data_IF_093913334183
#
_entry.id   IF_093913334183
#
_cell.length_a   1.000
_cell.length_b   1.000
_cell.length_c   1.000
_cell.angle_alpha   90.00
_cell.angle_beta   90.00
_cell.angle_gamma   90.00
#
_symmetry.space_group_name_H-M   'P 1'
#
loop_
_entity.id
_entity.type
_entity.pdbx_description
1 polymer ?
#
# COMPACT_ATOMS: atom_id res chain seq x y z
N UNK A 1 7.99 -11.28 0.62
CA UNK A 1 7.23 -10.99 2.30
C UNK A 1 6.80 -12.32 2.56
N UNK A 2 7.30 -12.38 3.83
CA UNK A 2 6.46 -13.49 4.64
C UNK A 2 5.96 -12.97 6.22
N UNK A 3 4.82 -12.94 6.32
CA UNK A 3 4.51 -11.91 8.09
C UNK A 3 3.83 -13.40 8.58
N UNK A 4 4.89 -13.73 10.18
CA UNK A 4 4.43 -14.19 11.03
C UNK A 4 3.57 -13.84 11.97
N UNK A 5 2.93 -14.71 12.70
CA UNK A 5 2.97 -14.08 14.26
C UNK A 5 4.08 -13.53 14.85
N UNK A 6 3.52 -13.08 15.87
CA UNK A 6 4.40 -12.37 16.79
C UNK A 6 5.27 -14.05 17.85
N UNK A 7 6.51 -13.81 17.78
CA UNK A 7 6.67 -14.85 18.06
C UNK A 7 6.37 -15.01 20.08
N UNK A 8 6.65 -16.47 20.55
CA UNK A 8 5.99 -16.40 22.21
C UNK A 8 7.51 -16.65 22.76
N UNK A 9 8.44 -16.91 22.25
CA UNK A 9 9.80 -16.64 22.89
C UNK A 9 10.18 -15.36 23.58
N UNK A 10 10.68 -15.74 24.64
CA UNK A 10 10.43 -14.02 25.84
C UNK A 10 11.67 -13.84 25.31
N UNK A 11 12.72 -14.25 24.81
CA UNK A 11 14.03 -13.90 24.62
C UNK A 11 13.51 -12.90 23.01
N UNK A 12 12.63 -13.02 22.57
CA UNK A 12 12.33 -12.32 21.16
C UNK A 12 12.92 -10.48 21.34
N UNK A 13 13.57 -9.92 21.04
CA UNK A 13 13.48 -8.52 21.15
C UNK A 13 13.29 -8.02 20.07
N UNK A 14 11.94 -7.26 19.60
CA UNK A 14 11.58 -6.88 18.55
C UNK A 14 11.72 -5.11 18.34
N UNK A 15 12.65 -4.73 18.96
CA UNK A 15 13.11 -3.34 18.84
C UNK A 15 15.05 -4.06 17.99
N UNK A 16 15.33 -5.33 17.91
CA UNK A 16 16.42 -5.41 17.33
C UNK A 16 16.60 -5.33 15.96
N UNK A 17 18.08 -4.73 15.35
CA UNK A 17 18.02 -4.63 14.05
C UNK A 17 17.58 -5.91 12.81
N UNK A 18 17.56 -7.10 13.55
CA UNK A 18 17.34 -8.02 12.67
C UNK A 18 16.06 -8.84 12.94
N UNK A 19 14.89 -7.34 13.41
CA UNK A 19 13.67 -8.20 13.41
C UNK A 19 12.89 -6.91 12.86
N UNK A 20 12.04 -7.31 11.70
CA UNK A 20 11.58 -6.30 11.26
C UNK A 20 9.81 -6.79 11.77
N UNK A 21 9.23 -5.48 12.16
CA UNK A 21 8.13 -5.85 12.79
C UNK A 21 6.70 -4.63 12.30
N UNK A 22 5.75 -5.29 12.30
CA UNK A 22 4.22 -4.51 12.48
C UNK A 22 4.12 -3.99 13.84
N UNK A 23 3.77 -2.75 14.16
CA UNK A 23 3.35 -2.60 15.44
C UNK A 23 2.23 -2.25 16.05
N UNK A 24 1.45 -2.43 16.48
CA UNK A 24 0.32 -1.29 16.98
C UNK A 24 0.66 -0.79 18.19
N UNK A 25 0.34 0.65 17.86
CA UNK A 25 0.23 1.64 19.47
C UNK A 25 -0.59 2.01 19.58
N UNK A 26 -1.08 2.10 20.86
CA UNK A 26 -2.16 3.00 21.58
C UNK A 26 -1.86 4.15 21.50
N UNK A 27 -0.92 5.40 21.31
CA UNK A 27 -0.89 6.70 20.82
C UNK A 27 -1.96 6.67 20.09
N UNK A 28 -2.46 8.27 20.24
CA UNK A 28 -3.50 9.31 19.83
C UNK A 28 -2.92 9.71 18.64
N UNK A 29 -2.42 9.05 17.45
CA UNK A 29 -2.11 9.78 15.90
C UNK A 29 -3.19 8.09 15.18
N UNK A 30 -3.49 9.67 13.84
CA UNK A 30 -3.98 8.73 12.85
C UNK A 30 -3.47 8.37 11.73
N UNK A 31 -1.97 8.77 11.71
CA UNK A 31 -0.97 8.14 10.78
C UNK A 31 -0.75 7.11 10.65
N UNK A 32 -0.17 6.02 9.45
CA UNK A 32 0.48 5.17 10.11
C UNK A 32 1.95 5.68 9.84
N UNK A 33 3.10 4.99 10.22
CA UNK A 33 4.19 5.50 10.20
C UNK A 33 4.98 4.40 9.77
N UNK A 34 6.20 4.29 8.30
CA UNK A 34 7.60 3.52 8.52
C UNK A 34 8.11 4.07 8.68
N UNK A 35 9.50 3.26 9.33
CA UNK A 35 10.68 3.62 9.65
C UNK A 35 11.81 2.32 9.38
N UNK A 36 12.51 2.65 8.12
CA UNK A 36 13.70 2.32 7.91
C UNK A 36 15.26 2.48 8.14
N UNK A 37 15.93 1.46 8.69
CA UNK A 37 17.30 1.72 9.02
C UNK A 37 18.17 1.11 7.67
N UNK A 38 18.57 2.27 6.97
CA UNK A 38 19.17 1.90 5.63
C UNK A 38 20.79 1.93 6.01
N UNK A 39 21.53 1.43 5.69
CA UNK A 39 23.34 1.18 5.59
C UNK A 39 23.75 2.36 4.45
N UNK A 40 23.89 3.40 5.12
CA UNK A 40 24.35 4.75 4.09
C UNK A 40 25.40 4.02 2.79
N UNK A 41 26.52 3.46 3.25
CA UNK A 41 27.29 2.57 2.51
C UNK A 41 27.02 2.04 0.90
N UNK A 42 26.10 1.30 1.36
CA UNK A 42 25.77 0.41 0.52
C UNK A 42 23.91 0.33 -0.57
N UNK A 43 23.40 1.54 0.95
CA UNK A 43 21.98 1.41 0.61
C UNK A 43 20.88 0.25 1.12
N UNK A 44 21.60 -1.18 1.19
CA UNK A 44 20.74 -1.76 2.03
C UNK A 44 19.92 -1.46 3.50
N UNK A 45 18.74 -1.77 3.16
CA UNK A 45 17.34 -1.92 4.26
C UNK A 45 17.80 -2.93 5.36
N UNK A 46 18.58 -2.45 6.40
CA UNK A 46 19.03 -3.13 7.52
C UNK A 46 17.53 -3.59 8.41
N UNK A 47 17.15 -2.86 8.88
CA UNK A 47 15.42 -3.22 9.54
C UNK A 47 14.37 -1.93 8.87
N UNK A 48 13.04 -2.45 9.07
CA UNK A 48 12.39 -2.00 8.42
C UNK A 48 10.86 -2.35 9.59
N UNK A 49 10.15 -0.89 10.09
CA UNK A 49 9.05 -1.06 10.82
C UNK A 49 8.18 -0.28 10.56
N UNK A 50 6.60 -1.28 10.70
CA UNK A 50 5.54 -0.50 10.35
C UNK A 50 4.92 0.02 11.76
N UNK A 51 4.35 1.29 11.86
CA UNK A 51 3.93 1.57 13.02
C UNK A 51 1.92 2.03 12.90
N UNK A 52 1.44 1.17 13.27
CA UNK A 52 -0.05 1.36 13.32
C UNK A 52 -0.68 2.00 14.25
N UNK A 53 -0.83 3.37 14.42
CA UNK A 53 -1.35 4.17 15.49
C UNK A 53 -2.79 3.84 16.08
N UNK A 54 -3.82 4.06 16.71
CA UNK A 54 -4.69 3.45 17.34
C UNK A 54 -5.48 4.44 16.43
N UNK A 55 -5.62 5.73 16.18
CA UNK A 55 -6.78 6.48 15.86
C UNK A 55 -6.73 6.21 14.08
N UNK A 56 -5.82 5.19 12.89
CA UNK A 56 -5.90 5.27 12.02
C UNK A 56 -7.26 4.47 11.50
N UNK A 57 -8.14 3.76 12.95
CA UNK A 57 -9.15 3.33 12.04
C UNK A 57 -10.39 4.61 12.26
N UNK A 58 -10.06 5.43 13.15
CA UNK A 58 -10.67 6.58 12.78
C UNK A 58 -10.94 7.27 11.57
N UNK A 59 -9.45 7.04 11.05
CA UNK A 59 -9.58 7.86 10.03
C UNK A 59 -9.89 7.15 8.82
N UNK A 60 -9.76 5.46 9.01
CA UNK A 60 -10.33 5.54 7.86
C UNK A 60 -11.92 4.99 7.87
N UNK A 61 -12.41 5.26 8.89
CA UNK A 61 -14.18 5.22 9.14
C UNK A 61 -14.53 6.69 8.15
N UNK A 62 -13.41 7.60 8.65
CA UNK A 62 -13.76 8.80 7.45
C UNK A 62 -13.89 8.93 6.46
N UNK A 63 -12.52 8.33 5.84
CA UNK A 63 -12.33 8.18 4.44
C UNK A 63 -13.13 7.39 3.56
N UNK A 64 -13.65 6.25 4.19
CA UNK A 64 -14.68 5.29 3.56
C UNK A 64 -16.24 6.38 3.47
N UNK A 65 -16.42 6.86 4.68
CA UNK A 65 -17.59 7.53 4.75
C UNK A 65 -17.73 8.91 3.68
N UNK A 66 -16.66 9.28 3.60
CA UNK A 66 -16.42 10.94 3.05
C UNK A 66 -16.40 10.18 1.09
N UNK A 67 -16.18 9.65 0.82
CA UNK A 67 -15.61 8.94 -0.60
C UNK A 67 -17.00 7.94 -1.15
N UNK A 68 -17.38 7.42 -0.41
CA UNK A 68 -17.55 5.91 -0.98
C UNK A 68 -19.92 5.96 -0.13
N UNK A 69 -19.49 6.86 0.92
CA UNK A 69 -21.10 6.66 1.27
C UNK A 69 -22.34 6.96 0.24
N UNK A 70 -22.21 7.56 -0.74
CA UNK A 70 -22.70 7.69 -2.11
C UNK A 70 -23.33 6.07 -2.62
N UNK A 71 -22.45 5.14 -2.47
CA UNK A 71 -22.24 4.02 -3.60
C UNK A 71 -22.29 2.98 -2.80
N UNK A 72 -22.03 2.62 -1.01
CA UNK A 72 -22.33 1.88 -0.29
C UNK A 72 -22.70 2.70 1.19
N UNK A 73 -23.75 1.77 1.04
CA UNK A 73 -24.59 2.01 2.52
C UNK A 73 -24.18 1.15 3.80
N UNK A 74 -23.15 -0.15 3.60
CA UNK A 74 -22.41 -0.20 4.92
C UNK A 74 -21.89 0.75 5.73
N UNK A 75 -20.96 1.88 5.12
CA UNK A 75 -20.27 3.13 5.31
C UNK A 75 -21.19 3.62 6.42
N UNK A 76 -22.57 4.05 6.20
CA UNK A 76 -23.02 5.29 6.76
C UNK A 76 -23.45 4.89 8.44
N UNK A 77 -23.53 3.63 8.21
CA UNK A 77 -23.27 2.73 9.74
C UNK A 77 -22.64 3.11 11.03
N UNK A 78 -23.27 3.46 12.10
CA UNK A 78 -22.11 4.13 13.16
C UNK A 78 -20.54 3.14 13.31
N UNK A 79 -21.51 1.89 13.29
CA UNK A 79 -19.78 1.14 13.00
C UNK A 79 -20.45 0.19 11.68
N UNK A 80 -19.10 0.60 10.74
CA UNK A 80 -18.59 -0.17 9.82
C UNK A 80 -18.34 -1.46 9.99
N UNK A 81 -18.63 -2.46 9.36
CA UNK A 81 -18.41 -3.85 8.80
C UNK A 81 -16.89 -3.65 8.64
N UNK A 82 -16.60 -4.98 9.85
CA UNK A 82 -15.25 -5.79 9.81
C UNK A 82 -14.34 -5.84 8.79
N UNK A 83 -15.21 -6.47 7.42
CA UNK A 83 -14.34 -7.05 6.03
C UNK A 83 -14.40 -5.78 5.58
N UNK A 84 -15.46 -4.35 5.61
CA UNK A 84 -15.24 -3.29 4.76
C UNK A 84 -13.33 -2.13 5.61
N UNK A 85 -14.03 -2.03 6.87
CA UNK A 85 -12.63 -1.69 7.59
C UNK A 85 -11.31 -2.03 7.43
N UNK A 86 -11.39 -3.84 7.36
CA UNK A 86 -10.25 -4.55 7.50
C UNK A 86 -9.31 -4.12 5.92
N UNK A 87 -10.47 -4.13 5.03
CA UNK A 87 -9.94 -4.25 3.47
C UNK A 87 -9.30 -2.63 3.11
N UNK A 88 -9.60 -1.31 3.99
CA UNK A 88 -8.98 -0.33 4.05
C UNK A 88 -7.54 0.02 5.05
N UNK A 89 -7.83 -1.26 5.89
CA UNK A 89 -6.56 -1.10 6.71
C UNK A 89 -5.77 -2.27 6.02
N UNK A 90 -6.25 -2.83 5.34
CA UNK A 90 -5.01 -4.55 4.35
C UNK A 90 -4.09 -3.20 3.43
N UNK A 91 -5.03 -1.83 2.83
CA UNK A 91 -4.70 -0.99 1.73
C UNK A 91 -3.25 -0.27 2.60
N UNK A 92 -3.65 0.37 3.39
CA UNK A 92 -2.91 1.52 3.86
C UNK A 92 -1.11 0.68 4.89
N UNK A 93 -1.58 -0.59 5.25
CA UNK A 93 -0.60 -1.21 5.50
C UNK A 93 0.59 -1.91 4.86
N UNK A 94 -0.10 -2.25 3.52
CA UNK A 94 0.33 -2.54 2.47
C UNK A 94 1.23 -1.74 1.72
N UNK A 95 0.35 -0.61 1.94
CA UNK A 95 1.46 0.80 1.23
C UNK A 95 2.54 0.98 2.27
N UNK A 96 2.56 0.99 3.61
CA UNK A 96 3.84 1.12 4.77
C UNK A 96 4.58 -0.04 4.31
N UNK A 97 4.09 -1.60 4.13
CA UNK A 97 5.09 -2.17 3.82
C UNK A 97 5.96 -2.03 2.38
N UNK A 98 5.24 -1.28 1.45
CA UNK A 98 6.50 -1.20 0.32
C UNK A 98 7.43 -0.10 0.45
N UNK A 99 7.02 0.66 1.42
CA UNK A 99 8.17 1.78 1.99
C UNK A 99 9.58 1.06 2.48
N UNK A 100 8.69 -0.30 3.38
CA UNK A 100 9.76 -0.81 3.77
C UNK A 100 10.39 -1.74 2.88
N UNK A 101 10.14 -1.72 1.79
CA UNK A 101 10.86 -2.23 0.87
C UNK A 101 11.77 -1.35 -0.30
N UNK A 102 11.83 0.03 0.33
CA UNK A 102 12.59 0.89 -0.67
C UNK A 102 11.54 1.60 -1.51
N UNK A 103 10.37 1.46 -1.65
CA UNK A 103 9.37 2.19 -2.66
C UNK A 103 9.08 3.74 -2.07
N UNK A 104 9.31 4.08 -3.19
CA UNK A 104 8.63 6.04 -3.12
C UNK A 104 7.08 5.73 -3.50
N UNK A 105 6.28 6.84 -3.56
CA UNK A 105 5.46 7.51 -3.59
C UNK A 105 5.39 7.36 -5.13
N UNK A 106 4.12 6.50 -5.63
CA UNK A 106 3.62 6.76 -7.09
C UNK A 106 2.72 7.43 -7.66
N UNK A 107 2.36 9.10 -7.25
CA UNK A 107 0.94 9.65 -7.16
C UNK A 107 0.82 9.77 -8.85
N UNK A 108 1.43 9.12 -9.65
CA UNK A 108 0.82 9.33 -11.14
C UNK A 108 0.50 7.78 -11.48
N UNK A 109 0.26 6.82 -10.45
CA UNK A 109 -0.38 5.14 -11.01
C UNK A 109 -2.02 5.41 -11.27
N UNK A 110 -2.88 6.33 -10.44
CA UNK A 110 -4.07 6.71 -10.50
C UNK A 110 -4.42 7.49 -11.49
N UNK A 111 -3.75 8.72 -12.15
CA UNK A 111 -4.05 9.24 -13.28
C UNK A 111 -3.92 8.61 -14.74
N UNK A 112 -3.35 7.04 -14.95
CA UNK A 112 -3.31 6.37 -16.10
C UNK A 112 -4.57 5.87 -16.26
N UNK A 113 -4.96 5.59 -14.91
CA UNK A 113 -6.25 4.83 -15.12
C UNK A 113 -8.00 6.08 -15.68
N UNK A 114 -8.21 5.55 -17.21
CA UNK A 114 -9.66 6.32 -17.48
C UNK A 114 -11.04 6.50 -16.18
N UNK A 115 -11.53 7.58 -16.02
CA UNK A 115 -12.32 7.86 -15.24
C UNK A 115 -13.52 6.77 -15.60
N UNK A 116 -13.95 6.54 -16.55
CA UNK A 116 -15.19 5.80 -16.87
C UNK A 116 -14.91 4.16 -16.26
N UNK A 117 -13.66 4.15 -16.51
CA UNK A 117 -12.95 2.59 -16.22
C UNK A 117 -13.07 1.99 -15.12
N UNK A 118 -13.22 3.25 -13.67
CA UNK A 118 -13.33 3.38 -12.42
C UNK A 118 -15.02 2.72 -12.00
N UNK A 119 -15.76 3.21 -13.07
CA UNK A 119 -17.23 2.63 -12.97
C UNK A 119 -17.41 1.29 -13.64
N UNK A 120 -16.62 0.36 -14.25
CA UNK A 120 -16.69 -0.48 -14.74
C UNK A 120 -16.85 -1.54 -13.72
N UNK A 121 -17.41 -2.32 -13.27
CA UNK A 121 -17.18 -3.78 -12.83
C UNK A 121 -16.00 -4.52 -13.42
N UNK A 122 -15.84 -5.42 -14.52
CA UNK A 122 -15.42 -6.04 -15.16
C UNK A 122 -13.22 -5.49 -15.20
N UNK A 123 -13.07 -4.34 -15.35
CA UNK A 123 -12.44 -3.53 -15.33
C UNK A 123 -11.73 -3.09 -13.60
N UNK A 124 -12.81 -3.00 -13.30
CA UNK A 124 -12.07 -3.10 -11.88
C UNK A 124 -11.78 -4.03 -10.61
N UNK A 125 -12.33 -4.84 -11.26
CA UNK A 125 -12.29 -6.20 -10.62
C UNK A 125 -10.70 -6.89 -10.90
N UNK A 126 -10.40 -6.66 -12.54
CA UNK A 126 -9.27 -7.15 -12.88
C UNK A 126 -8.03 -6.36 -12.40
N UNK A 127 -7.99 -4.87 -12.77
CA UNK A 127 -6.63 -3.80 -12.65
C UNK A 127 -7.11 -3.18 -11.51
N UNK A 128 -8.64 -3.33 -10.85
CA UNK A 128 -8.75 -2.03 -9.33
C UNK A 128 -8.61 -0.92 -9.34
N UNK A 129 -8.52 -0.47 -8.81
CA UNK A 129 -8.48 1.47 -8.99
C UNK A 129 -7.61 2.09 -9.06
N UNK A 130 -6.15 1.76 -8.72
CA UNK A 130 -4.98 2.37 -9.16
C UNK A 130 -4.13 1.29 -9.44
N UNK A 131 -2.82 1.70 -10.60
CA UNK A 131 -1.79 0.31 -10.73
C UNK A 131 -0.77 0.61 -9.87
N UNK A 132 -1.19 1.11 -8.55
CA UNK A 132 0.28 1.18 -7.63
C UNK A 132 -0.46 1.29 -6.36
N UNK A 133 -0.25 0.62 -5.08
CA UNK A 133 -0.64 0.83 -3.69
C UNK A 133 0.43 1.81 -3.45
N UNK A 134 1.49 2.02 -4.14
CA UNK A 134 2.12 3.36 -3.81
C UNK A 134 1.21 4.81 -4.01
N UNK A 135 0.48 4.98 -4.08
CA UNK A 135 -0.47 6.16 -4.99
C UNK A 135 -1.14 6.32 -3.78
N UNK A 136 -1.70 7.70 -3.29
CA UNK A 136 -2.69 8.09 -2.79
C UNK A 136 -4.21 7.80 -2.93
N UNK A 137 -4.42 6.97 -4.02
CA UNK A 137 -6.08 6.95 -4.64
C UNK A 137 -6.98 6.62 -3.95
N UNK A 138 -6.69 5.74 -1.67
CA UNK A 138 -7.98 6.55 -1.32
C UNK A 138 -8.89 5.14 -1.93
N UNK A 139 -10.17 5.63 -1.94
CA UNK A 139 -11.14 4.95 -1.88
C UNK A 139 -11.93 5.60 -3.62
N UNK A 140 -12.59 4.39 -3.99
CA UNK A 140 -13.11 4.74 -5.39
C UNK A 140 -14.31 5.81 -5.73
N UNK A 141 -13.89 7.31 -4.96
CA UNK A 141 -15.18 8.19 -4.88
C UNK A 141 -16.23 8.42 -6.14
N UNK A 142 -15.61 8.07 -7.29
CA UNK A 142 -15.92 8.44 -8.45
C UNK A 142 -17.82 7.05 -8.52
N UNK A 143 -17.65 6.27 -8.08
CA UNK A 143 -18.58 5.50 -8.03
C UNK A 143 -20.28 5.72 -7.70
N UNK A 144 -21.08 5.41 -7.95
CA UNK A 144 -22.29 5.73 -7.98
C UNK A 144 -23.27 5.21 -7.11
N UNK A 145 -24.65 5.17 -6.53
CA UNK A 145 -25.49 4.25 -6.05
C UNK A 145 -25.45 3.11 -7.45
N UNK A 146 -26.04 1.76 -6.80
CA UNK A 146 -26.01 0.69 -7.70
C UNK A 146 -24.70 0.15 -8.67
N UNK A 147 -23.45 0.71 -8.29
CA UNK A 147 -22.21 0.35 -8.76
C UNK A 147 -21.26 -0.60 -8.17
N UNK A 148 -22.00 -0.65 -6.86
CA UNK A 148 -20.99 -1.58 -5.73
C UNK A 148 -22.30 -2.87 -6.12
N UNK A 149 -23.54 -2.54 -6.26
CA UNK A 149 -24.01 -4.44 -6.51
C UNK A 149 -23.97 -4.43 -7.96
N UNK A 150 -23.37 -4.23 -8.92
CA UNK A 150 -23.21 -4.53 -9.94
C UNK A 150 -21.31 -4.55 -10.11
N UNK A 151 -21.02 -4.88 -8.97
CA UNK A 151 -19.71 -5.33 -8.84
C UNK A 151 -18.42 -5.07 -9.22
N UNK A 152 -18.53 -3.33 -8.89
CA UNK A 152 -17.61 -2.53 -9.39
C UNK A 152 -16.55 -2.20 -7.85
N UNK A 153 -15.31 -2.29 -7.43
CA UNK A 153 -14.45 -2.36 -6.68
C UNK A 153 -14.45 -0.95 -5.86
N UNK A 154 -14.74 -0.35 -4.84
CA UNK A 154 -14.72 0.53 -4.12
C UNK A 154 -13.12 0.87 -3.43
N UNK A 155 -12.28 -0.15 -3.17
CA UNK A 155 -11.19 -0.58 -2.77
C UNK A 155 -10.47 -0.37 -3.60
N UNK A 156 -8.73 0.26 -3.20
CA UNK A 156 -7.79 0.16 -4.10
C UNK A 156 -7.29 -1.28 -4.01
N UNK A 157 -6.76 -2.04 -5.31
CA UNK A 157 -6.60 -3.82 -5.12
C UNK A 157 -5.50 -3.84 -4.15
N UNK A 158 -4.94 -5.25 -4.03
CA UNK A 158 -4.37 -5.41 -3.42
C UNK A 158 -2.70 -5.28 -3.98
N UNK A 159 -2.65 -5.50 -4.81
CA UNK A 159 -1.32 -5.05 -5.86
C UNK A 159 -1.99 -4.80 -7.08
N UNK A 160 -1.13 -3.46 -7.57
CA UNK A 160 -1.62 -2.75 -8.70
C UNK A 160 -0.30 -3.63 -9.84
N UNK A 161 -0.83 -3.19 -11.24
CA UNK A 161 -0.06 -3.93 -12.16
C UNK A 161 1.84 -3.20 -11.95
N UNK A 162 1.81 -2.16 -11.86
CA UNK A 162 2.85 -1.47 -11.80
C UNK A 162 3.73 -1.52 -9.96
N UNK A 163 2.89 -2.53 -9.47
CA UNK A 163 4.02 -2.95 -7.94
C UNK A 163 4.48 -4.41 -8.78
N UNK A 164 3.66 -4.83 -9.11
CA UNK A 164 4.15 -6.63 -9.73
C UNK A 164 5.60 -5.91 -10.38
N UNK A 165 5.87 -5.29 -11.32
CA UNK A 165 6.58 -4.43 -12.24
C UNK A 165 7.78 -4.15 -11.44
N UNK A 166 7.41 -3.01 -10.72
CA UNK A 166 8.30 -2.66 -9.78
C UNK A 166 9.36 -3.81 -8.98
N UNK A 167 8.29 -4.41 -8.41
CA UNK A 167 9.08 -5.80 -7.36
C UNK A 167 9.79 -6.53 -8.31
N UNK A 168 9.52 -6.93 -9.66
CA UNK A 168 10.14 -7.25 -10.32
C UNK A 168 11.47 -6.52 -11.05
N UNK A 169 11.36 -5.67 -11.30
CA UNK A 169 12.52 -4.90 -11.10
C UNK A 169 13.56 -4.68 -10.27
N UNK A 170 13.17 -4.79 -9.26
CA UNK A 170 14.48 -3.87 -7.98
C UNK A 170 14.79 -5.34 -6.95
N UNK A 171 14.44 -6.48 -6.97
CA UNK A 171 14.13 -7.60 -6.40
C UNK A 171 14.49 -8.73 -7.15
N UNK A 172 14.62 -8.96 -9.21
CA UNK A 172 15.37 -9.77 -9.36
C UNK A 172 16.60 -10.17 -9.70
N UNK A 173 16.83 -10.93 -9.08
CA UNK A 173 18.40 -10.99 -9.08
C UNK A 173 19.00 -11.07 -10.42
N UNK A 174 19.86 -10.28 -10.67
CA UNK A 174 20.43 -10.67 -12.42
C UNK A 174 22.05 -11.20 -12.06
N UNK A 175 22.26 -12.62 -13.24
CA UNK A 175 23.43 -13.02 -12.75
C UNK A 175 24.63 -12.70 -13.54
N UNK A 176 24.70 -11.56 -13.80
CA UNK A 176 25.83 -10.58 -14.71
C UNK A 176 25.64 -9.30 -14.16
N UNK A 177 25.64 -9.21 -12.91
CA UNK A 177 26.02 -7.68 -12.05
C UNK A 177 26.84 -6.84 -12.86
N UNK A 178 27.51 -6.86 -13.31
CA UNK A 178 28.51 -6.04 -14.26
C UNK A 178 27.49 -5.27 -15.09
N UNK A 179 26.95 -6.07 -16.44
CA UNK A 179 26.30 -5.80 -17.32
C UNK A 179 24.93 -5.02 -16.94
N UNK A 180 23.94 -5.24 -15.63
CA UNK A 180 23.22 -4.56 -15.12
C UNK A 180 23.68 -2.83 -14.87
N UNK A 181 24.88 -2.73 -13.86
CA UNK A 181 25.44 -1.87 -13.49
C UNK A 181 25.57 -0.83 -14.64
N UNK A 182 26.10 -1.45 -16.05
CA UNK A 182 26.13 -0.37 -16.61
C UNK A 182 24.92 -0.28 -17.68
N UNK A 183 23.92 -0.97 -17.70
CA UNK A 183 22.71 -0.47 -18.09
C UNK A 183 22.28 0.77 -17.55
N UNK A 184 22.23 0.87 -16.20
CA UNK A 184 21.40 1.54 -14.76
C UNK A 184 22.31 2.64 -15.19
N UNK A 185 23.75 2.77 -15.19
CA UNK A 185 24.68 4.29 -15.53
C UNK A 185 24.61 4.90 -16.57
N UNK A 186 23.54 3.99 -17.83
CA UNK A 186 23.13 4.47 -18.85
C UNK A 186 22.30 5.53 -18.81
N UNK A 187 21.48 5.08 -17.97
CA UNK A 187 20.01 6.06 -18.25
C UNK A 187 20.53 7.50 -18.40
N UNK A 188 19.97 8.08 -19.45
CA UNK A 188 20.59 9.49 -19.78
C UNK A 188 20.22 10.74 -18.41
N UNK A 189 21.28 11.03 -17.90
CA UNK A 189 21.61 12.25 -16.92
C UNK A 189 20.73 13.73 -17.71
N UNK A 190 20.93 13.57 -19.10
CA UNK A 190 20.47 14.65 -20.47
C UNK A 190 19.21 15.21 -20.39
N UNK A 191 18.08 14.85 -19.54
CA UNK A 191 16.68 15.61 -19.81
C UNK A 191 16.41 16.53 -18.52
N UNK A 192 17.23 17.59 -18.41
CA UNK A 192 17.44 18.75 -17.82
C UNK A 192 17.22 20.02 -18.37
#
# INVERSE_FOLDING_TARGET
VRVEPFPADPAFNDNSLYNNCVRRTGTSNSELYTASWVDPRSGEILNASVYVYHDVMKLLNNWLFVQTAQADERVRAVTIPEEVIGDGLRYVVAHEVGHCLGYMHNMSASAVIPVDSLRSPSFTQKYGTTTSIMDYARFNYVARPGDRERGVKLTPPRFGLYDYYAVKWLYTPVPDAATVSYTHLTLPTNSL
#
